data_IF_394158907730
#
_entry.id   IF_394158907730
#
_cell.length_a   1.000
_cell.length_b   1.000
_cell.length_c   1.000
_cell.angle_alpha   90.00
_cell.angle_beta   90.00
_cell.angle_gamma   90.00
#
_symmetry.space_group_name_H-M   'P 1'
#
loop_
_entity.id
_entity.type
_entity.pdbx_description
1 polymer ?
#
# COMPACT_ATOMS: atom_id res chain seq x y z
N UNK A 1 -14.09 -6.67 -20.33
CA UNK A 1 -13.71 -4.84 -19.77
C UNK A 1 -13.49 -4.80 -18.34
N UNK A 2 -12.33 -4.17 -18.34
CA UNK A 2 -12.10 -4.30 -16.82
C UNK A 2 -12.42 -2.67 -16.63
N UNK A 3 -13.26 -2.43 -15.76
CA UNK A 3 -13.41 -1.50 -15.33
C UNK A 3 -12.11 -0.57 -14.65
N UNK A 4 -11.52 0.43 -15.19
CA UNK A 4 -10.50 0.80 -14.99
C UNK A 4 -11.05 1.83 -13.79
N UNK A 5 -9.89 1.67 -12.93
CA UNK A 5 -9.97 2.26 -11.65
C UNK A 5 -10.14 3.66 -11.57
N UNK A 6 -11.45 4.05 -11.89
CA UNK A 6 -11.43 5.70 -12.09
C UNK A 6 -11.05 6.18 -10.97
N UNK A 7 -10.16 7.50 -10.75
CA UNK A 7 -9.68 8.28 -9.25
C UNK A 7 -11.40 8.91 -8.75
N UNK A 8 -12.41 9.05 -9.55
CA UNK A 8 -13.48 9.72 -8.84
C UNK A 8 -13.95 8.40 -8.53
N UNK A 9 -13.98 7.27 -8.29
CA UNK A 9 -14.39 5.94 -7.72
C UNK A 9 -13.35 5.68 -6.18
N UNK A 10 -12.54 6.23 -6.00
CA UNK A 10 -11.79 6.37 -4.94
C UNK A 10 -12.23 7.06 -4.00
N UNK A 11 -12.50 8.02 -5.00
CA UNK A 11 -13.08 9.93 -4.12
C UNK A 11 -14.15 9.36 -3.32
N UNK A 12 -15.41 8.86 -4.42
CA UNK A 12 -16.42 8.66 -4.11
C UNK A 12 -17.13 7.80 -3.55
N UNK A 13 -16.77 6.39 -3.44
CA UNK A 13 -17.67 5.36 -3.04
C UNK A 13 -16.47 4.57 -1.79
N UNK A 14 -15.25 4.36 -2.13
CA UNK A 14 -14.59 3.18 -1.20
C UNK A 14 -14.35 3.93 -0.31
N UNK A 15 -13.99 5.12 0.16
CA UNK A 15 -13.64 6.12 1.58
C UNK A 15 -15.08 6.73 2.07
N UNK A 16 -16.27 6.50 1.43
CA UNK A 16 -17.48 7.14 2.30
C UNK A 16 -18.39 5.66 2.81
N UNK A 17 -18.29 4.42 2.90
CA UNK A 17 -18.28 3.23 3.97
C UNK A 17 -17.28 3.13 4.85
N UNK A 18 -17.83 4.04 5.91
CA UNK A 18 -16.52 3.20 7.19
C UNK A 18 -17.00 1.93 7.45
N UNK A 19 -17.76 1.43 7.82
CA UNK A 19 -17.98 0.00 7.30
C UNK A 19 -16.89 -0.96 7.03
N UNK A 20 -16.62 -1.34 5.85
CA UNK A 20 -15.67 -1.85 4.92
C UNK A 20 -14.67 -1.20 5.03
N UNK A 21 -14.09 -0.28 5.23
CA UNK A 21 -12.57 0.43 5.70
C UNK A 21 -12.41 -0.60 6.57
N UNK A 22 -13.30 -0.26 7.79
CA UNK A 22 -12.62 -0.68 9.10
C UNK A 22 -12.72 -2.32 9.19
N UNK A 23 -13.38 -3.33 8.24
CA UNK A 23 -13.52 -4.67 7.72
C UNK A 23 -12.14 -4.73 7.44
N UNK A 24 -11.64 -3.78 6.19
CA UNK A 24 -10.21 -4.02 6.10
C UNK A 24 -8.96 -3.98 6.76
N UNK A 25 -9.79 -3.10 8.13
CA UNK A 25 -8.30 -2.77 8.91
C UNK A 25 -8.46 -4.18 9.23
N UNK A 26 -9.44 -4.39 10.04
CA UNK A 26 -9.59 -5.49 11.14
C UNK A 26 -8.66 -6.47 10.70
N UNK A 27 -9.26 -7.22 9.67
CA UNK A 27 -8.56 -8.34 9.39
C UNK A 27 -7.06 -8.44 9.64
N UNK A 28 -6.16 -7.35 9.73
CA UNK A 28 -5.07 -7.21 9.78
C UNK A 28 -4.55 -7.57 11.22
N UNK A 29 -5.48 -7.33 12.15
CA UNK A 29 -5.29 -7.38 13.55
C UNK A 29 -5.25 -8.43 14.10
N UNK A 30 -5.40 -9.63 13.00
CA UNK A 30 -4.93 -11.37 13.21
C UNK A 30 -3.32 -11.50 13.28
N UNK A 31 -2.64 -10.52 12.81
CA UNK A 31 -1.21 -10.77 12.22
C UNK A 31 -0.26 -11.64 13.72
N UNK A 32 0.43 -12.55 13.32
CA UNK A 32 1.46 -12.93 14.13
C UNK A 32 2.58 -11.75 14.30
N UNK A 33 3.33 -11.29 13.44
CA UNK A 33 3.87 -10.41 13.53
C UNK A 33 4.25 -9.09 14.47
N UNK A 34 5.56 -8.96 15.39
CA UNK A 34 5.37 -8.67 16.56
C UNK A 34 5.70 -6.32 15.97
N UNK A 35 5.69 -6.37 14.84
CA UNK A 35 5.88 -5.49 14.39
C UNK A 35 5.25 -5.02 13.42
N UNK A 36 4.28 -3.78 12.79
CA UNK A 36 3.84 -3.62 11.25
C UNK A 36 4.21 -3.53 10.41
N UNK A 37 3.93 -3.68 9.08
CA UNK A 37 4.19 -3.27 7.86
C UNK A 37 5.20 -1.90 7.81
N UNK A 38 4.80 -0.83 8.34
CA UNK A 38 5.17 0.19 8.04
C UNK A 38 6.54 0.58 8.83
N UNK A 39 6.33 -0.30 10.34
CA UNK A 39 7.75 -0.65 10.96
C UNK A 39 8.74 -1.28 10.77
N UNK A 40 8.31 -2.68 9.75
CA UNK A 40 8.97 -3.24 8.96
C UNK A 40 9.58 -2.43 7.59
N UNK A 41 9.40 -1.71 6.81
CA UNK A 41 9.87 -0.86 6.00
C UNK A 41 10.92 0.13 6.52
N UNK A 42 10.28 0.42 7.59
CA UNK A 42 11.48 1.49 8.02
C UNK A 42 12.95 0.98 8.30
N UNK A 43 12.79 -0.25 9.01
CA UNK A 43 14.10 -1.34 9.71
C UNK A 43 14.74 -1.49 8.26
N UNK A 44 14.61 -1.60 6.97
CA UNK A 44 15.11 -2.10 5.55
C UNK A 44 15.66 -0.69 4.91
N UNK A 45 15.61 0.32 5.61
CA UNK A 45 16.29 1.48 5.14
C UNK A 45 17.58 1.58 5.66
N UNK A 46 18.91 2.08 4.72
CA UNK A 46 19.92 2.41 5.91
C UNK A 46 20.00 3.80 5.34
N UNK A 47 19.95 4.95 6.81
CA UNK A 47 20.00 6.13 7.08
C UNK A 47 21.26 7.09 7.06
N UNK A 48 22.46 5.93 7.46
CA UNK A 48 24.30 6.15 7.45
C UNK A 48 24.04 7.29 7.00
N UNK A 49 24.50 7.23 5.98
CA UNK A 49 24.84 8.65 4.69
C UNK A 49 24.07 9.81 4.84
N UNK A 50 23.55 10.23 5.27
CA UNK A 50 22.11 10.77 5.47
C UNK A 50 22.35 11.68 7.26
N UNK A 51 23.27 10.41 8.07
CA UNK A 51 23.27 11.52 9.48
C UNK A 51 24.18 13.02 9.66
N UNK A 52 23.89 13.50 9.86
CA UNK A 52 24.20 15.30 10.05
C UNK A 52 24.27 16.08 8.91
N UNK A 53 23.16 15.51 8.33
CA UNK A 53 22.44 16.15 6.70
C UNK A 53 21.17 16.50 6.64
N UNK A 54 20.77 17.77 6.08
CA UNK A 54 19.50 18.06 6.11
C UNK A 54 18.92 17.03 4.95
N UNK A 55 17.91 16.61 4.89
CA UNK A 55 17.69 15.40 4.47
C UNK A 55 16.22 15.59 3.53
N UNK A 56 15.65 16.35 2.33
CA UNK A 56 14.67 16.27 1.86
C UNK A 56 13.68 15.21 1.14
N UNK A 57 13.02 14.73 2.50
CA UNK A 57 12.28 13.65 1.72
C UNK A 57 10.91 14.31 0.90
N UNK A 58 10.71 13.61 0.19
CA UNK A 58 8.82 13.40 -0.60
C UNK A 58 8.35 11.82 -0.68
N UNK A 59 7.20 11.78 0.06
CA UNK A 59 6.14 11.31 0.15
C UNK A 59 4.81 11.06 -0.37
N UNK A 60 4.67 10.30 -1.84
CA UNK A 60 4.09 10.72 -2.63
C UNK A 60 2.61 9.58 -2.15
N UNK A 61 1.50 10.00 -2.93
CA UNK A 61 0.49 9.43 -2.32
C UNK A 61 0.67 9.13 -0.95
N UNK A 62 0.54 9.87 0.42
CA UNK A 62 1.34 9.55 1.55
C UNK A 62 -0.15 8.90 2.62
N UNK A 63 -1.29 9.19 1.17
CA UNK A 63 -2.65 8.53 2.49
C UNK A 63 -3.07 9.70 3.84
N UNK A 64 -3.03 8.79 4.98
CA UNK A 64 -3.23 8.93 6.22
C UNK A 64 -1.68 9.16 7.10
N UNK A 65 -1.02 9.56 6.11
CA UNK A 65 0.67 9.55 7.41
C UNK A 65 1.16 8.01 7.92
N UNK A 66 0.35 7.24 7.70
CA UNK A 66 0.90 6.05 8.85
C UNK A 66 2.19 5.41 9.03
N UNK A 67 2.55 5.40 7.79
CA UNK A 67 4.63 5.77 7.60
C UNK A 67 5.22 6.48 8.86
N UNK A 68 4.73 7.24 8.89
CA UNK A 68 5.67 8.28 9.46
C UNK A 68 4.81 8.43 11.14
N UNK A 69 3.67 8.37 11.49
CA UNK A 69 3.19 8.10 12.64
C UNK A 69 3.97 6.72 13.47
N UNK A 70 3.59 5.52 12.92
CA UNK A 70 4.43 5.11 13.41
C UNK A 70 5.85 4.22 13.89
N UNK A 71 6.43 5.38 12.44
CA UNK A 71 7.94 5.24 12.64
C UNK A 71 8.62 6.82 13.38
N UNK A 72 8.03 7.63 14.07
CA UNK A 72 7.96 9.01 14.09
C UNK A 72 9.26 8.55 15.19
N UNK A 73 9.38 8.37 16.10
CA UNK A 73 10.73 7.99 17.42
C UNK A 73 11.69 7.77 16.40
N UNK A 74 11.97 7.09 15.77
CA UNK A 74 13.02 6.43 14.72
C UNK A 74 13.75 7.29 13.64
N UNK A 75 12.99 8.53 13.74
CA UNK A 75 13.46 9.71 12.59
C UNK A 75 13.74 10.59 13.32
N UNK A 76 14.01 10.96 14.73
CA UNK A 76 14.25 11.94 15.64
C UNK A 76 15.24 12.07 15.76
N UNK A 77 16.34 11.45 14.72
CA UNK A 77 17.94 12.08 15.08
C UNK A 77 18.18 12.35 13.59
N UNK A 78 17.50 12.68 12.66
CA UNK A 78 17.22 13.18 11.20
C UNK A 78 17.19 14.01 11.34
N UNK A 79 17.45 15.32 10.17
CA UNK A 79 17.50 16.24 10.04
C UNK A 79 16.25 16.27 8.78
N UNK A 80 15.03 16.47 8.97
CA UNK A 80 14.45 15.64 7.52
C UNK A 80 13.37 17.05 7.28
N UNK A 81 13.35 17.02 6.47
CA UNK A 81 12.38 18.46 5.34
C UNK A 81 11.24 17.36 4.78
N UNK A 82 10.51 17.69 5.21
CA UNK A 82 8.99 16.65 4.53
C UNK A 82 8.07 16.98 3.59
N UNK A 83 8.04 16.55 2.41
CA UNK A 83 6.98 17.10 1.84
C UNK A 83 6.01 15.78 1.49
N UNK A 84 4.50 15.95 1.74
CA UNK A 84 4.02 14.95 1.50
C UNK A 84 2.56 15.14 0.65
N UNK A 85 2.64 14.30 -0.34
CA UNK A 85 1.35 14.46 -1.19
C UNK A 85 0.44 13.76 -1.15
N UNK A 86 -0.65 14.37 -1.95
CA UNK A 86 -1.49 12.85 -2.07
C UNK A 86 -2.98 13.34 -2.64
N UNK A 87 -3.26 12.71 -3.73
CA UNK A 87 -3.87 13.25 -5.01
C UNK A 87 -5.52 13.41 -4.40
N UNK A 88 -5.57 13.08 -3.04
CA UNK A 88 -6.72 12.96 -2.08
C UNK A 88 -6.85 14.58 -1.32
N UNK A 89 -7.47 15.35 -1.29
CA UNK A 89 -7.42 16.63 -0.23
C UNK A 89 -7.90 16.13 1.09
N UNK A 90 -8.60 14.96 1.06
CA UNK A 90 -9.29 15.11 2.40
C UNK A 90 -8.04 13.47 2.83
N UNK A 91 -7.40 13.02 2.38
CA UNK A 91 -6.43 12.39 2.66
C UNK A 91 -4.88 13.17 3.66
N UNK A 92 -5.12 14.15 2.71
CA UNK A 92 -4.27 15.36 3.38
C UNK A 92 -4.21 15.59 4.61
N UNK A 93 -5.95 15.89 4.56
CA UNK A 93 -6.34 16.77 5.91
C UNK A 93 -6.20 15.19 6.78
N UNK A 94 -6.78 14.22 6.96
CA UNK A 94 -6.03 13.47 7.72
C UNK A 94 -4.84 12.87 7.98
N UNK A 95 -4.13 12.80 7.05
CA UNK A 95 -2.36 13.40 7.67
C UNK A 95 -2.23 13.87 8.19
N UNK A 96 -2.20 15.53 8.11
CA UNK A 96 -2.05 16.82 8.93
C UNK A 96 -3.12 16.48 10.59
N UNK A 97 -4.02 15.68 10.69
CA UNK A 97 -4.62 15.26 11.64
C UNK A 97 -3.65 14.70 12.62
N UNK A 98 -3.36 13.24 11.84
CA UNK A 98 -2.19 12.14 12.25
C UNK A 98 -1.52 12.65 12.59
N UNK A 99 -0.50 13.68 12.18
CA UNK A 99 0.96 14.30 12.87
C UNK A 99 0.77 15.46 13.00
N UNK A 100 -0.09 15.78 13.57
CA UNK A 100 -0.18 17.27 14.47
C UNK A 100 1.08 17.48 15.61
N UNK A 101 1.37 16.11 16.32
CA UNK A 101 1.89 16.20 17.87
C UNK A 101 3.12 16.32 17.32
N UNK A 102 3.06 15.55 15.95
CA UNK A 102 4.73 15.57 15.57
C UNK A 102 5.74 17.34 14.66
N UNK A 103 7.10 16.99 16.06
CA UNK A 103 7.45 18.55 15.50
C UNK A 103 8.35 18.83 14.28
N UNK A 104 8.33 17.64 13.27
CA UNK A 104 9.02 17.89 11.92
C UNK A 104 8.51 18.89 11.13
N UNK A 105 8.98 19.62 10.47
CA UNK A 105 8.71 20.85 9.24
C UNK A 105 7.88 20.06 8.29
N UNK A 106 6.41 19.96 8.20
CA UNK A 106 5.65 19.13 6.92
C UNK A 106 4.92 20.01 6.37
N UNK A 107 5.71 19.91 4.52
CA UNK A 107 4.98 20.35 3.56
C UNK A 107 3.85 19.65 3.23
N UNK A 108 2.00 20.19 3.21
CA UNK A 108 1.33 19.13 2.71
C UNK A 108 0.89 19.74 1.02
N UNK A 109 0.81 19.03 0.19
CA UNK A 109 0.63 19.55 -0.83
C UNK A 109 -0.23 18.81 -2.11
N UNK A 110 -1.75 19.09 -2.20
CA UNK A 110 -2.05 18.38 -3.62
C UNK A 110 -1.61 17.72 -4.76
N UNK A 111 -1.11 16.77 -4.98
CA UNK A 111 -0.63 16.64 -5.84
C UNK A 111 -0.64 15.06 -6.74
N UNK A 112 -0.47 14.58 -8.10
CA UNK A 112 -1.03 13.75 -8.82
C UNK A 112 0.53 12.45 -9.12
N UNK A 113 0.69 11.50 -8.41
CA UNK A 113 1.93 11.17 -8.70
C UNK A 113 2.24 10.65 -10.33
N UNK A 114 1.22 11.37 -11.74
CA UNK A 114 1.59 11.16 -12.87
C UNK A 114 1.53 13.00 -12.99
N UNK A 115 1.86 13.53 -12.00
CA UNK A 115 2.30 15.55 -12.56
C UNK A 115 3.39 15.72 -11.23
N UNK A 116 4.32 15.59 -11.37
CA UNK A 116 5.47 15.49 -10.26
C UNK A 116 6.52 16.63 -10.80
N UNK A 117 6.41 17.25 -12.44
CA UNK A 117 7.71 17.83 -12.50
C UNK A 117 8.06 18.72 -11.90
N UNK A 118 7.23 19.55 -11.26
CA UNK A 118 7.88 20.94 -10.07
C UNK A 118 8.87 19.96 -8.92
N UNK A 119 8.99 18.92 -8.62
CA UNK A 119 9.81 18.22 -7.90
C UNK A 119 11.22 17.69 -8.62
N UNK A 120 11.06 17.65 -9.54
CA UNK A 120 12.41 17.24 -10.55
C UNK A 120 13.91 17.55 -9.29
N UNK A 121 14.60 16.49 -9.55
CA UNK A 121 16.00 16.55 -9.45
C UNK A 121 15.98 17.47 -7.63
N UNK A 122 15.03 17.23 -7.04
CA UNK A 122 15.44 17.60 -5.53
C UNK A 122 14.89 16.90 -4.28
N UNK A 123 15.07 15.87 -4.29
CA UNK A 123 14.99 14.75 -2.97
C UNK A 123 15.78 13.97 -3.02
N UNK A 124 16.21 13.59 -1.73
CA UNK A 124 17.06 12.83 -1.58
C UNK A 124 16.92 11.28 -1.47
N UNK A 125 14.99 11.60 -0.33
CA UNK A 125 14.64 10.18 -0.40
C UNK A 125 13.17 10.37 -1.19
N UNK A 126 12.46 9.39 -1.93
CA UNK A 126 11.36 9.46 -2.37
C UNK A 126 10.57 8.25 -1.72
N UNK A 127 9.91 8.03 -0.92
CA UNK A 127 8.85 7.20 -0.70
C UNK A 127 7.21 7.38 -1.04
N UNK A 128 6.84 5.71 -1.96
CA UNK A 128 5.84 5.75 -2.51
C UNK A 128 5.00 4.27 -2.22
N UNK A 129 4.37 4.12 -1.24
CA UNK A 129 3.67 2.57 -1.03
C UNK A 129 2.94 2.37 -1.26
N UNK A 130 2.09 1.59 -1.23
CA UNK A 130 1.19 1.08 -2.04
C UNK A 130 0.35 1.99 -2.79
N UNK A 131 0.82 2.93 -3.99
CA UNK A 131 0.44 3.77 -4.84
C UNK A 131 0.24 3.43 -6.42
N UNK A 132 1.26 3.17 -7.10
CA UNK A 132 1.71 3.22 -8.21
C UNK A 132 0.35 2.63 -8.96
N UNK A 133 -0.14 1.23 -8.09
CA UNK A 133 -1.06 0.94 -8.88
C UNK A 133 -2.60 1.38 -9.38
N UNK A 134 -2.36 2.96 -8.37
CA UNK A 134 -3.30 4.11 -8.81
C UNK A 134 -2.92 4.80 -9.89
N UNK A 135 -2.20 5.01 -9.94
CA UNK A 135 -1.51 5.67 -11.93
C UNK A 135 -2.64 4.98 -13.17
N UNK A 136 -3.03 5.94 -13.34
CA UNK A 136 -3.39 5.53 -15.09
C UNK A 136 -2.06 5.27 -16.01
N UNK A 137 -1.13 5.81 -16.18
CA UNK A 137 -0.18 4.98 -16.53
C UNK A 137 0.97 5.54 -15.62
N UNK A 138 1.60 4.12 -15.51
CA UNK A 138 2.58 3.63 -14.54
C UNK A 138 3.99 3.65 -15.08
N UNK A 139 3.95 4.12 -16.68
CA UNK A 139 5.70 5.03 -17.26
C UNK A 139 5.45 5.91 -16.63
N UNK A 140 4.31 6.49 -16.87
CA UNK A 140 4.59 8.38 -16.19
C UNK A 140 5.20 8.56 -14.89
N UNK A 141 4.06 7.39 -13.65
CA UNK A 141 4.67 7.44 -12.77
C UNK A 141 5.86 7.33 -11.78
N UNK A 142 6.46 6.11 -13.16
CA UNK A 142 7.88 5.52 -12.30
C UNK A 142 8.69 6.69 -13.24
N UNK A 143 8.94 7.32 -13.97
CA UNK A 143 9.41 8.02 -14.39
C UNK A 143 9.65 9.51 -14.06
N UNK A 144 8.57 9.74 -13.29
CA UNK A 144 8.18 10.89 -12.06
C UNK A 144 8.86 11.00 -11.26
N UNK A 145 8.84 9.31 -10.61
CA UNK A 145 9.55 8.91 -8.94
C UNK A 145 10.94 9.59 -9.07
N UNK A 146 11.50 8.74 -10.40
CA UNK A 146 13.12 8.74 -10.39
C UNK A 146 13.33 9.83 -10.78
N UNK A 147 12.50 10.77 -11.54
CA UNK A 147 12.87 12.56 -11.94
C UNK A 147 13.28 13.08 -10.09
N UNK A 148 11.95 12.67 -9.36
CA UNK A 148 12.22 13.46 -8.69
C UNK A 148 13.24 13.30 -7.60
N UNK A 149 14.39 12.47 -7.54
CA UNK A 149 15.75 12.25 -7.36
C UNK A 149 16.55 13.30 -7.50
N UNK A 150 17.02 13.54 -6.31
CA UNK A 150 18.39 14.50 -6.84
C UNK A 150 19.61 13.74 -7.43
N UNK A 151 20.71 13.74 -7.80
CA UNK A 151 21.78 13.46 -8.58
C UNK A 151 22.57 12.74 -7.19
N UNK A 152 22.66 12.61 -5.99
CA UNK A 152 23.22 12.10 -4.98
C UNK A 152 23.21 10.55 -5.20
N UNK A 153 24.38 9.72 -5.07
CA UNK A 153 24.40 8.44 -5.13
C UNK A 153 23.62 7.69 -4.06
N UNK A 154 23.80 8.15 -2.98
CA UNK A 154 22.82 8.14 -1.80
C UNK A 154 21.78 7.75 -1.90
N UNK A 155 20.75 8.97 -2.48
CA UNK A 155 19.45 9.05 -3.16
C UNK A 155 18.79 7.82 -3.54
N UNK A 156 17.41 7.68 -3.08
CA UNK A 156 16.55 6.80 -3.60
C UNK A 156 14.93 6.88 -3.29
N UNK A 157 14.79 5.54 -4.53
CA UNK A 157 13.06 5.49 -4.45
C UNK A 157 12.31 4.30 -3.69
N UNK A 158 11.69 4.39 -2.73
CA UNK A 158 11.32 3.36 -2.08
C UNK A 158 9.46 3.17 -2.64
N UNK A 159 9.53 1.90 -3.02
CA UNK A 159 7.92 1.64 -3.64
C UNK A 159 7.95 0.17 -3.61
N UNK A 160 6.38 0.18 -2.73
CA UNK A 160 6.06 -1.03 -1.90
C UNK A 160 4.63 -1.27 -2.78
N UNK A 161 4.66 -2.66 -3.30
CA UNK A 161 3.17 -2.84 -4.03
C UNK A 161 2.67 -4.50 -3.04
N UNK A 162 1.87 -5.24 -3.60
CA UNK A 162 1.56 -6.68 -3.23
C UNK A 162 1.95 -7.28 -4.48
N UNK A 163 1.67 -8.57 -4.30
CA UNK A 163 2.04 -9.92 -5.01
C UNK A 163 0.83 -10.51 -5.85
N UNK A 164 0.51 -10.80 -6.82
CA UNK A 164 -0.22 -11.60 -7.27
C UNK A 164 -1.14 -12.51 -6.44
N UNK A 165 0.36 -13.48 -5.37
CA UNK A 165 -0.46 -14.17 -4.37
C UNK A 165 -0.68 -13.41 -3.03
N UNK A 166 -0.55 -12.33 -2.86
CA UNK A 166 -1.13 -11.15 -1.95
C UNK A 166 -2.55 -11.94 -1.29
N UNK A 167 -2.78 -12.51 -0.07
CA UNK A 167 -4.20 -13.10 0.14
C UNK A 167 -5.01 -14.49 -0.52
N UNK A 168 -3.98 -14.78 -1.57
CA UNK A 168 -4.41 -15.69 -3.06
C UNK A 168 -5.53 -16.61 -2.18
N UNK A 169 -5.39 -17.19 -1.17
CA UNK A 169 -6.41 -18.07 -0.63
C UNK A 169 -7.99 -17.31 -0.30
N UNK A 170 -7.87 -16.70 -0.35
CA UNK A 170 -9.10 -15.91 -0.16
C UNK A 170 -10.02 -15.35 -1.08
N UNK A 171 -9.64 -15.11 -1.99
CA UNK A 171 -9.95 -14.82 -3.64
C UNK A 171 -10.06 -16.42 -4.41
N UNK A 172 -9.09 -16.92 -3.90
CA UNK A 172 -9.51 -18.84 -4.94
C UNK A 172 -10.49 -19.47 -4.51
N UNK A 173 -10.92 -19.09 -2.93
CA UNK A 173 -11.69 -19.98 -2.47
C UNK A 173 -13.40 -19.13 -2.99
N UNK A 174 -13.16 -17.88 -3.48
CA UNK A 174 -14.54 -17.12 -3.51
C UNK A 174 -14.64 -17.05 -4.51
N UNK A 175 -13.86 -17.39 -5.84
CA UNK A 175 -13.80 -17.80 -6.99
C UNK A 175 -14.56 -19.05 -7.58
N UNK A 176 -13.93 -20.33 -6.63
CA UNK A 176 -13.98 -21.38 -6.62
C UNK A 176 -15.58 -21.85 -6.53
N UNK A 177 -16.02 -20.74 -5.68
CA UNK A 177 -17.48 -21.09 -5.26
C UNK A 177 -18.55 -20.31 -6.26
N UNK A 178 -18.04 -18.97 -6.92
CA UNK A 178 -18.42 -18.49 -7.71
C UNK A 178 -17.41 -17.33 -8.55
N UNK A 179 -17.45 -17.82 -10.13
CA UNK A 179 -16.29 -17.12 -11.05
C UNK A 179 -16.90 -15.73 -11.52
N UNK A 180 -17.97 -14.66 -10.68
CA UNK A 180 -18.14 -14.06 -10.63
C UNK A 180 -17.27 -13.24 -9.19
N UNK A 181 -16.85 -13.40 -8.37
CA UNK A 181 -15.97 -12.91 -7.41
C UNK A 181 -14.93 -12.29 -7.77
N UNK A 182 -14.58 -11.13 -7.43
CA UNK A 182 -13.45 -10.45 -7.48
C UNK A 182 -12.07 -11.00 -7.67
N UNK A 183 -11.13 -10.35 -8.37
CA UNK A 183 -9.97 -10.74 -8.03
C UNK A 183 -9.29 -9.24 -7.16
N UNK A 184 -8.25 -9.20 -6.76
CA UNK A 184 -7.86 -8.36 -5.94
C UNK A 184 -7.32 -7.44 -7.00
N UNK A 185 -8.11 -6.35 -6.50
CA UNK A 185 -7.93 -4.82 -7.77
C UNK A 185 -6.53 -4.81 -8.15
N UNK A 186 -5.50 -4.72 -7.64
CA UNK A 186 -4.04 -4.23 -8.00
C UNK A 186 -3.25 -5.76 -9.17
N UNK A 187 -4.10 -7.04 -9.36
CA UNK A 187 -3.36 -7.72 -10.16
C UNK A 187 -3.39 -7.93 -11.24
N UNK A 188 -4.33 -7.02 -12.10
CA UNK A 188 -4.29 -6.53 -13.41
C UNK A 188 -3.13 -5.14 -13.18
N UNK A 189 -2.96 -4.72 -12.72
CA UNK A 189 -2.38 -2.99 -12.45
C UNK A 189 -0.55 -2.99 -12.23
N UNK A 190 -0.27 -2.99 -10.79
CA UNK A 190 1.23 -3.05 -10.77
C UNK A 190 1.03 -4.10 -9.28
N UNK A 191 1.62 -5.51 -9.83
CA UNK A 191 1.78 -6.24 -9.07
C UNK A 191 3.40 -6.88 -8.91
N UNK A 192 3.51 -7.29 -7.42
CA UNK A 192 5.09 -7.78 -8.06
C UNK A 192 5.94 -7.83 -9.26
N UNK A 193 5.05 -8.81 -9.77
CA UNK A 193 5.30 -10.02 -11.35
C UNK A 193 5.69 -8.40 -12.16
N UNK A 194 4.61 -7.78 -12.41
CA UNK A 194 4.75 -6.42 -13.26
C UNK A 194 5.33 -5.51 -12.55
N UNK A 195 5.87 -5.29 -11.13
CA UNK A 195 6.98 -4.29 -10.85
C UNK A 195 8.73 -4.86 -11.60
N UNK A 196 8.63 -5.84 -11.34
CA UNK A 196 9.81 -6.93 -11.49
C UNK A 196 10.14 -6.66 -12.92
N UNK A 197 9.50 -6.87 -14.19
CA UNK A 197 9.37 -6.13 -15.46
C UNK A 197 9.38 -5.01 -16.22
N UNK A 198 9.17 -3.81 -15.05
CA UNK A 198 8.97 -2.78 -15.40
C UNK A 198 9.95 -1.49 -14.71
N UNK A 199 10.05 -1.51 -13.74
CA UNK A 199 11.17 -1.03 -12.71
C UNK A 199 12.38 -1.02 -13.34
N UNK A 200 13.35 -2.26 -13.97
CA UNK A 200 14.57 -2.15 -14.34
C UNK A 200 14.51 -1.14 -15.59
N UNK A 201 13.59 -0.58 -16.18
CA UNK A 201 13.62 0.58 -17.70
C UNK A 201 13.89 1.99 -16.66
N UNK A 202 13.30 2.06 -15.45
CA UNK A 202 13.50 3.32 -14.68
C UNK A 202 14.71 2.96 -13.64
N UNK A 203 15.27 2.13 -12.73
CA UNK A 203 15.86 1.84 -12.00
C UNK A 203 16.68 0.47 -11.63
N UNK A 204 17.86 1.12 -11.08
CA UNK A 204 18.46 0.04 -10.47
C UNK A 204 17.71 -0.44 -9.09
N UNK A 205 17.42 -1.62 -8.42
CA UNK A 205 17.12 -1.75 -7.29
C UNK A 205 17.43 -3.09 -6.54
N UNK A 206 17.25 -2.84 -4.90
CA UNK A 206 17.03 -4.00 -4.18
C UNK A 206 16.08 -4.44 -3.93
N UNK A 207 15.21 -5.48 -4.12
CA UNK A 207 14.09 -6.31 -3.42
C UNK A 207 14.13 -6.46 -2.43
N UNK A 208 13.11 -6.53 -1.37
CA UNK A 208 12.99 -6.88 -0.16
C UNK A 208 11.61 -7.31 0.12
N UNK A 209 11.46 -8.64 0.72
CA UNK A 209 9.85 -9.33 1.01
C UNK A 209 9.77 -9.71 2.06
N UNK A 210 8.49 -8.99 2.53
CA UNK A 210 7.71 -9.22 3.54
C UNK A 210 6.56 -9.79 3.32
N UNK A 211 6.77 -11.22 4.12
CA UNK A 211 6.03 -12.57 4.41
C UNK A 211 5.12 -11.89 5.72
N UNK A 212 4.03 -11.90 5.68
CA UNK A 212 3.04 -11.77 6.87
C UNK A 212 1.96 -12.67 6.80
N UNK A 213 1.72 -13.22 8.31
CA UNK A 213 0.52 -14.42 8.34
C UNK A 213 -0.81 -14.11 9.29
N UNK A 214 -1.46 -14.19 8.62
CA UNK A 214 -2.76 -13.62 9.54
C UNK A 214 -3.47 -15.25 9.76
N UNK A 215 -3.52 -15.33 11.46
CA UNK A 215 -4.53 -16.30 11.73
C UNK A 215 -6.04 -16.00 12.25
N UNK A 216 -6.88 -15.70 10.97
CA UNK A 216 -8.49 -15.01 11.55
C UNK A 216 -8.58 -16.24 12.24
N UNK A 217 -9.25 -16.33 13.75
CA UNK A 217 -10.07 -16.69 14.68
C UNK A 217 -11.47 -16.36 14.41
N UNK A 218 -11.79 -15.24 14.20
CA UNK A 218 -12.90 -15.04 13.91
C UNK A 218 -13.86 -14.79 12.92
N UNK A 219 -14.68 -15.62 12.81
CA UNK A 219 -15.09 -15.72 11.22
C UNK A 219 -16.29 -14.61 10.48
N UNK A 220 -16.92 -13.60 11.67
CA UNK A 220 -17.67 -12.94 11.38
C UNK A 220 -16.69 -11.77 10.72
N UNK A 221 -15.46 -11.51 11.28
CA UNK A 221 -14.64 -10.60 10.42
C UNK A 221 -14.20 -10.87 8.86
N UNK A 222 -13.90 -12.40 9.07
CA UNK A 222 -13.42 -12.90 7.82
C UNK A 222 -14.40 -12.69 6.81
N UNK A 223 -15.60 -12.73 7.28
CA UNK A 223 -17.17 -12.37 6.15
C UNK A 223 -16.79 -11.49 6.01
N UNK A 224 -17.08 -10.07 7.10
CA UNK A 224 -17.44 -8.61 6.27
C UNK A 224 -16.28 -8.25 5.79
N UNK A 225 -14.84 -8.84 5.74
CA UNK A 225 -13.86 -8.66 4.75
C UNK A 225 -13.96 -9.40 3.32
N UNK A 226 -14.72 -10.23 3.33
CA UNK A 226 -14.93 -11.32 1.51
C UNK A 226 -15.98 -10.39 1.45
N UNK A 227 -17.10 -9.81 2.40
CA UNK A 227 -18.25 -8.63 1.84
C UNK A 227 -17.74 -7.39 0.99
N UNK A 228 -16.34 -7.11 1.89
CA UNK A 228 -16.00 -5.78 1.69
C UNK A 228 -15.28 -5.26 0.08
N UNK A 229 -14.86 -6.95 -0.25
CA UNK A 229 -14.56 -6.82 -1.46
C UNK A 229 -15.79 -6.79 -2.64
N UNK A 230 -16.79 -7.32 -2.75
CA UNK A 230 -17.88 -7.67 -3.13
C UNK A 230 -19.42 -6.47 -3.48
N UNK A 231 -19.61 -5.74 -2.22
CA UNK A 231 -20.79 -5.25 -2.27
C UNK A 231 -20.79 -3.97 -2.46
N UNK A 232 -19.70 -3.11 -2.35
CA UNK A 232 -19.42 -1.78 -2.60
C UNK A 232 -19.24 -1.66 -4.18
N UNK A 233 -19.21 -2.98 -4.95
CA UNK A 233 -18.74 -3.09 -6.26
C UNK A 233 -20.21 -3.32 -7.11
N UNK A 234 -21.33 -3.30 -5.96
CA UNK A 234 -22.27 -3.93 -5.97
C UNK A 234 -21.96 -5.50 -7.45
N UNK A 235 -21.34 -6.37 -7.57
CA UNK A 235 -21.03 -7.30 -7.66
C UNK A 235 -22.13 -8.39 -7.59
N UNK A 236 -22.75 -9.20 -8.36
CA UNK A 236 -24.02 -9.62 -7.99
C UNK A 236 -23.45 -11.20 -8.09
N UNK A 237 -23.55 -11.88 -6.75
CA UNK A 237 -22.88 -13.76 -6.86
C UNK A 237 -24.19 -14.57 -6.58
N UNK A 238 -24.03 -15.66 -6.51
CA UNK A 238 -25.19 -16.49 -6.23
C UNK A 238 -25.44 -16.35 -4.47
N UNK A 239 -27.27 -16.74 -4.73
CA UNK A 239 -27.61 -16.92 -3.21
C UNK A 239 -27.06 -17.34 -2.22
N UNK A 240 -26.46 -18.77 -2.56
CA UNK A 240 -25.79 -19.55 -1.44
C UNK A 240 -24.82 -19.36 -1.04
N UNK A 241 -23.31 -17.65 -1.82
CA UNK A 241 -22.22 -17.80 -1.73
C UNK A 241 -21.75 -17.68 -0.95
N UNK A 242 -22.60 -16.47 0.11
CA UNK A 242 -21.64 -16.36 1.61
C UNK A 242 -21.71 -17.74 2.45
N UNK A 243 -22.92 -18.46 2.32
CA UNK A 243 -23.07 -19.50 3.34
C UNK A 243 -22.32 -20.46 2.81
N UNK A 244 -21.95 -20.84 1.39
CA UNK A 244 -21.08 -21.90 1.17
C UNK A 244 -19.46 -21.20 1.74
N UNK A 245 -19.05 -20.18 1.57
CA UNK A 245 -17.87 -19.41 2.08
C UNK A 245 -17.91 -19.75 3.13
N UNK A 246 -18.87 -19.24 4.43
CA UNK A 246 -18.97 -19.31 5.23
C UNK A 246 -18.78 -20.33 5.95
N UNK A 247 -19.22 -21.54 5.77
CA UNK A 247 -18.83 -23.53 6.04
C UNK A 247 -17.71 -23.64 5.41
N UNK A 248 -16.46 -23.37 4.50
CA UNK A 248 -15.14 -23.75 4.10
C UNK A 248 -14.55 -22.89 5.30
N UNK A 249 -14.78 -21.43 5.41
CA UNK A 249 -13.85 -20.73 6.47
C UNK A 249 -14.29 -21.78 7.78
N UNK A 250 -15.94 -21.65 7.99
CA UNK A 250 -15.68 -22.18 9.69
C UNK A 250 -14.88 -23.65 9.98
N UNK A 251 -15.36 -24.72 8.92
CA UNK A 251 -14.47 -25.73 8.98
C UNK A 251 -12.54 -26.02 9.07
N UNK A 252 -12.40 -24.70 8.24
CA UNK A 252 -10.98 -24.44 8.59
C UNK A 252 -10.47 -23.84 9.50
N UNK A 253 -11.39 -23.25 10.81
CA UNK A 253 -10.95 -22.47 11.63
C UNK A 253 -11.41 -23.77 12.85
N UNK A 254 -12.44 -24.59 12.88
CA UNK A 254 -12.87 -25.84 13.50
C UNK A 254 -11.69 -26.88 13.50
N UNK A 255 -10.91 -27.04 12.51
CA UNK A 255 -10.42 -27.84 12.31
C UNK A 255 -8.25 -27.63 12.68
N UNK A 256 -7.76 -26.14 12.79
CA UNK A 256 -6.61 -25.81 12.66
C UNK A 256 -7.12 -24.65 14.05
N UNK A 257 -7.85 -24.22 14.50
CA UNK A 257 -7.99 -23.16 15.33
C UNK A 257 -8.09 -21.91 14.50
N UNK A 258 -7.89 -21.58 13.35
CA UNK A 258 -7.92 -20.32 12.45
C UNK A 258 -7.81 -20.52 10.98
N UNK A 259 -8.38 -19.57 10.34
CA UNK A 259 -7.82 -19.23 8.75
C UNK A 259 -6.86 -18.79 8.45
N UNK A 260 -5.79 -19.13 7.56
CA UNK A 260 -4.76 -18.57 7.40
C UNK A 260 -4.74 -17.50 6.02
N UNK A 261 -4.29 -16.98 6.20
CA UNK A 261 -3.91 -15.78 5.30
C UNK A 261 -2.70 -15.78 5.24
N UNK A 262 -1.99 -15.39 3.81
CA UNK A 262 -0.80 -15.20 3.33
C UNK A 262 -0.48 -13.57 2.54
N UNK A 263 -0.02 -12.99 3.40
CA UNK A 263 0.18 -11.80 2.97
C UNK A 263 1.76 -11.66 2.33
N UNK A 264 2.00 -10.97 0.91
CA UNK A 264 2.89 -10.90 0.38
C UNK A 264 3.22 -9.70 0.18
N UNK A 265 4.09 -8.69 -0.04
CA UNK A 265 4.23 -7.59 -0.11
C UNK A 265 5.95 -7.18 -0.02
N UNK A 266 6.03 -7.18 -1.32
CA UNK A 266 7.47 -6.59 -1.88
C UNK A 266 7.73 -4.70 -1.30
N UNK A 267 9.22 -4.73 -1.46
CA UNK A 267 9.82 -3.66 -1.07
C UNK A 267 10.59 -3.79 -2.23
N UNK A 268 10.69 -2.56 -2.88
CA UNK A 268 11.99 -2.10 -3.77
C UNK A 268 12.46 -0.54 -3.32
N UNK A 269 13.38 -0.81 -2.96
CA UNK A 269 14.60 0.30 -2.91
C UNK A 269 15.58 0.44 -4.02
N UNK A 270 15.00 1.42 -4.78
CA UNK A 270 15.67 2.00 -6.39
C UNK A 270 16.34 2.98 -6.41
N UNK A 271 17.22 2.76 -7.00
CA UNK A 271 18.38 4.15 -7.45
C UNK A 271 18.32 4.56 -8.84
N UNK A 272 18.10 5.79 -9.36
CA UNK A 272 18.43 6.07 -10.44
C UNK A 272 19.38 5.68 -11.56
N UNK A 273 18.85 4.91 -12.55
CA UNK A 273 19.60 4.63 -13.60
C UNK A 273 20.79 5.60 -14.18
N UNK A 274 21.90 5.72 -13.93
CA UNK A 274 22.63 7.14 -14.63
C UNK A 274 23.06 6.94 -16.24
#
# INVERSE_FOLDING_TARGET
MSEQINKNYLKDKQYKSTKYLEARIKIHSFTENKQSFQQWLFDQYDFSSFINKKIKVLDVACGTGEFWKQNFKKFKDLNIELTMTDFSESMLEKSKKSLEDYKFHIVYELADIEKLEKYKNHFDIVFCHNAVYHAENKDVALKNLSSCLNNDKNSFVSITTNSEKHMLNVYEIGRNLDKNFPTDRIIDSFTEEIADKMLPQYFKFEKKLELEKLKVTDLEILMDYVASGVEPRNIRLKDSFYEEYSKIAKSEIDKKGYFEIIKRSPLYICKKIN
#
